data_IF_022029876359
#
_entry.id   IF_022029876359
#
_cell.length_a   1.000
_cell.length_b   1.000
_cell.length_c   1.000
_cell.angle_alpha   90.00
_cell.angle_beta   90.00
_cell.angle_gamma   90.00
#
_symmetry.space_group_name_H-M   'P 1'
#
loop_
_entity.id
_entity.type
_entity.pdbx_description
1 polymer ?
#
# COMPACT_ATOMS: atom_id res chain seq x y z
N UNK A 1 16.00 -5.45 -20.97
CA UNK A 1 15.58 -4.76 -19.82
C UNK A 1 14.55 -5.12 -18.71
N UNK A 2 13.39 -3.80 -19.93
CA UNK A 2 12.15 -3.70 -18.86
C UNK A 2 11.29 -5.17 -18.90
N UNK A 3 11.32 -6.52 -20.04
CA UNK A 3 10.40 -7.69 -19.86
C UNK A 3 10.55 -8.41 -18.40
N UNK A 4 12.06 -8.15 -17.93
CA UNK A 4 12.19 -8.90 -16.74
C UNK A 4 11.79 -8.67 -15.28
N UNK A 5 11.74 -7.09 -15.56
CA UNK A 5 10.57 -6.42 -14.26
C UNK A 5 8.98 -6.86 -14.48
N UNK A 6 8.71 -6.83 -15.51
CA UNK A 6 6.74 -7.26 -15.98
C UNK A 6 6.18 -7.59 -15.08
N UNK A 7 7.21 -9.00 -14.52
CA UNK A 7 6.57 -10.26 -13.43
C UNK A 7 6.11 -9.12 -12.25
N UNK A 8 7.16 -8.70 -11.98
CA UNK A 8 7.23 -7.76 -10.44
C UNK A 8 6.45 -7.21 -10.49
N UNK A 9 6.11 -5.73 -12.01
CA UNK A 9 5.23 -4.76 -11.86
C UNK A 9 3.85 -5.54 -11.53
N UNK A 10 3.64 -6.56 -12.47
CA UNK A 10 2.35 -7.51 -12.55
C UNK A 10 1.65 -7.46 -10.80
N UNK A 11 2.62 -8.15 -10.06
CA UNK A 11 2.64 -8.52 -8.97
C UNK A 11 2.06 -6.98 -8.37
N UNK A 12 2.93 -5.76 -7.94
CA UNK A 12 2.33 -4.63 -7.84
C UNK A 12 1.32 -3.88 -8.25
N UNK A 13 0.48 -4.48 -9.13
CA UNK A 13 -0.77 -3.94 -9.78
C UNK A 13 -2.43 -4.82 -9.13
N UNK A 14 -1.67 -5.80 -8.84
CA UNK A 14 -2.26 -6.56 -7.71
C UNK A 14 -2.54 -6.09 -6.07
N UNK A 15 -1.76 -5.83 -5.90
CA UNK A 15 -1.60 -5.48 -4.71
C UNK A 15 -2.18 -3.31 -4.29
N UNK A 16 -2.03 -3.13 -5.64
CA UNK A 16 -2.34 -1.35 -5.61
C UNK A 16 -4.04 -1.52 -6.02
N UNK A 17 -4.61 -2.82 -6.77
CA UNK A 17 -5.86 -2.49 -6.99
C UNK A 17 -6.63 -2.84 -5.60
N UNK A 18 -6.51 -3.99 -4.93
CA UNK A 18 -6.65 -4.47 -3.05
C UNK A 18 -6.67 -3.00 -2.54
N UNK A 19 -5.56 -2.34 -2.58
CA UNK A 19 -5.31 -0.96 -1.44
C UNK A 19 -6.20 0.05 -1.68
N UNK A 20 -6.91 0.32 -3.47
CA UNK A 20 -7.50 1.21 -3.81
C UNK A 20 -8.70 1.44 -3.56
N UNK A 21 -9.53 -0.14 -3.41
CA UNK A 21 -10.58 -0.94 -3.10
C UNK A 21 -11.04 -0.46 -1.23
N UNK A 22 -9.77 -0.53 -0.54
CA UNK A 22 -9.80 -0.47 0.47
C UNK A 22 -9.61 1.29 1.01
N UNK A 23 -8.76 1.90 0.50
CA UNK A 23 -8.61 2.99 0.68
C UNK A 23 -10.11 3.82 0.72
N UNK A 24 -10.58 3.63 -0.79
CA UNK A 24 -11.83 3.95 -1.12
C UNK A 24 -13.21 3.74 -0.08
N UNK A 25 -13.05 2.71 0.57
CA UNK A 25 -13.70 2.11 2.17
C UNK A 25 -13.80 3.19 3.13
N UNK A 26 -12.26 3.30 3.31
CA UNK A 26 -12.01 4.24 4.85
C UNK A 26 -11.88 5.34 4.32
N UNK A 27 -11.95 5.83 3.17
CA UNK A 27 -12.62 7.72 2.91
C UNK A 27 -13.78 7.52 3.05
N UNK A 28 -14.53 6.77 2.34
CA UNK A 28 -16.12 6.46 2.74
C UNK A 28 -16.52 6.81 3.79
N UNK A 29 -16.07 6.13 5.22
CA UNK A 29 -16.16 6.38 6.33
C UNK A 29 -15.78 7.53 6.79
N UNK A 30 -14.91 8.49 6.58
CA UNK A 30 -14.36 9.93 6.64
C UNK A 30 -13.06 9.41 7.69
N UNK A 31 -12.79 8.23 7.07
CA UNK A 31 -11.32 8.14 8.50
C UNK A 31 -9.95 7.88 7.17
N UNK A 32 -9.55 8.85 6.40
CA UNK A 32 -8.59 8.99 5.94
C UNK A 32 -7.69 9.19 6.51
N UNK A 33 -7.41 10.14 7.64
CA UNK A 33 -6.50 10.39 8.29
C UNK A 33 -5.76 9.51 8.96
N UNK A 34 -6.63 8.15 9.10
CA UNK A 34 -5.76 7.35 9.49
C UNK A 34 -4.84 5.90 8.90
N UNK A 35 -5.01 6.75 7.58
CA UNK A 35 -3.98 6.44 6.22
C UNK A 35 -2.68 7.11 5.92
N UNK A 36 -2.02 8.26 6.32
CA UNK A 36 -1.75 8.86 6.19
C UNK A 36 -0.21 8.08 7.24
N UNK A 37 -0.13 8.03 8.09
CA UNK A 37 0.92 7.02 9.08
C UNK A 37 1.24 5.95 8.79
N UNK A 38 0.57 4.85 7.85
CA UNK A 38 0.56 3.77 7.36
C UNK A 38 1.27 4.23 6.18
N UNK A 39 1.00 4.90 5.08
CA UNK A 39 1.60 5.25 4.00
C UNK A 39 3.19 5.66 3.85
N UNK A 40 3.62 6.60 5.28
CA UNK A 40 4.83 6.93 5.82
C UNK A 40 5.37 5.37 6.03
N UNK A 41 4.90 4.51 6.98
CA UNK A 41 5.64 3.60 7.50
C UNK A 41 5.95 2.69 6.58
N UNK A 42 5.00 2.80 5.33
CA UNK A 42 5.19 1.22 4.43
C UNK A 42 6.43 1.63 3.30
N UNK A 43 6.35 3.59 3.18
CA UNK A 43 7.36 3.97 2.13
C UNK A 43 8.96 3.89 2.53
N UNK A 44 8.64 4.76 3.62
CA UNK A 44 9.62 5.62 4.43
C UNK A 44 10.85 4.55 5.11
N UNK A 45 10.20 3.92 5.90
CA UNK A 45 10.64 2.54 7.23
C UNK A 45 10.86 1.81 6.26
N UNK A 46 10.20 0.66 5.86
CA UNK A 46 10.11 -0.34 5.10
C UNK A 46 10.50 -0.13 3.64
N UNK A 47 9.84 0.28 2.55
CA UNK A 47 10.36 0.37 1.14
C UNK A 47 11.21 0.89 0.63
N UNK A 48 12.15 2.00 1.32
CA UNK A 48 13.32 2.80 1.01
C UNK A 48 14.33 1.86 0.80
N UNK A 49 14.30 1.43 2.53
CA UNK A 49 15.32 0.75 3.16
C UNK A 49 15.73 -0.37 2.13
N UNK A 50 14.62 -1.08 1.93
CA UNK A 50 15.29 -2.55 1.28
C UNK A 50 15.10 -2.07 -0.15
N UNK A 51 15.00 -1.24 -0.59
CA UNK A 51 15.34 -1.05 -2.11
C UNK A 51 16.71 -0.47 -2.34
N UNK A 52 17.08 -0.01 -1.42
CA UNK A 52 18.60 0.73 -1.17
C UNK A 52 19.46 -0.47 -1.01
N UNK A 53 19.03 -1.62 -0.39
CA UNK A 53 19.79 -2.69 0.48
C UNK A 53 19.88 -3.72 -1.00
N UNK A 54 18.53 -3.71 -1.34
CA UNK A 54 18.40 -4.72 -2.59
C UNK A 54 19.49 -4.10 -3.79
N UNK A 55 19.30 -3.11 -4.23
CA UNK A 55 19.68 -2.48 -5.26
C UNK A 55 21.44 -2.04 -5.32
N UNK A 56 22.06 -1.88 -4.06
CA UNK A 56 23.57 -1.64 -3.86
C UNK A 56 24.26 -2.91 -2.63
N UNK A 57 23.27 -2.93 -1.58
CA UNK A 57 24.38 -3.32 -0.44
C UNK A 57 24.40 -4.62 -0.80
N UNK A 58 23.90 -5.21 -1.31
CA UNK A 58 23.71 -6.84 -1.37
C UNK A 58 24.45 -6.94 -2.35
N UNK A 59 25.09 -6.50 -3.68
CA UNK A 59 26.28 -6.87 -4.24
C UNK A 59 27.87 -5.55 -3.61
N UNK A 60 27.71 -5.09 -2.93
CA UNK A 60 29.30 -4.93 -2.40
C UNK A 60 29.49 -3.41 -2.79
N UNK A 61 28.33 -2.42 -3.73
CA UNK A 61 28.58 -1.08 -3.73
C UNK A 61 29.39 -1.01 -5.48
N UNK A 62 29.74 -2.37 -5.77
CA UNK A 62 29.82 -2.54 -7.24
C UNK A 62 28.27 -2.52 -8.39
N UNK A 63 27.93 -2.19 -9.47
CA UNK A 63 26.90 -2.46 -10.15
C UNK A 63 27.45 -3.82 -11.12
N UNK A 64 27.53 -4.82 -10.54
CA UNK A 64 27.94 -6.04 -11.42
C UNK A 64 27.27 -7.10 -11.10
N UNK A 65 26.29 -7.79 -11.96
CA UNK A 65 26.36 -9.12 -12.79
C UNK A 65 26.12 -10.42 -12.72
N UNK A 66 25.52 -11.00 -10.88
CA UNK A 66 25.23 -12.04 -10.89
C UNK A 66 23.68 -12.49 -10.21
N UNK A 67 23.13 -11.33 -9.75
CA UNK A 67 22.24 -11.50 -8.93
C UNK A 67 20.46 -11.06 -9.05
N UNK A 68 19.52 -11.80 -9.69
CA UNK A 68 18.24 -11.35 -10.39
C UNK A 68 17.99 -10.12 -10.01
N UNK A 69 18.38 -9.39 -8.61
CA UNK A 69 17.75 -8.33 -7.89
C UNK A 69 18.71 -7.12 -8.17
N UNK A 70 19.67 -7.00 -8.98
CA UNK A 70 20.46 -6.13 -9.52
C UNK A 70 19.68 -5.05 -9.90
N UNK A 71 20.65 -3.80 -9.66
CA UNK A 71 20.16 -2.37 -10.10
C UNK A 71 19.29 -2.14 -10.03
N UNK A 72 18.51 -1.68 -11.01
CA UNK A 72 16.79 -1.00 -11.67
C UNK A 72 15.74 -2.34 -11.40
N UNK A 73 16.17 -3.47 -11.05
CA UNK A 73 15.14 -4.33 -10.57
C UNK A 73 15.59 -4.57 -9.24
N UNK A 74 16.02 -4.32 -8.46
CA UNK A 74 16.52 -4.65 -7.15
C UNK A 74 15.90 -3.69 -6.64
N UNK A 75 15.75 -2.35 -6.98
CA UNK A 75 15.48 -0.99 -6.38
C UNK A 75 13.74 -1.34 -6.66
N UNK A 76 13.01 -1.55 -8.00
CA UNK A 76 11.57 -1.79 -8.25
C UNK A 76 11.30 -3.32 -7.33
N UNK A 77 11.90 -3.99 -6.87
CA UNK A 77 11.26 -5.31 -6.04
C UNK A 77 11.01 -4.65 -4.41
N UNK A 78 12.07 -3.90 -4.31
CA UNK A 78 12.03 -3.20 -2.50
C UNK A 78 11.16 -2.58 -3.16
N UNK A 79 10.80 -1.41 -4.02
CA UNK A 79 9.53 -0.33 -3.72
C UNK A 79 8.51 -1.57 -3.61
N UNK A 80 8.13 -2.51 -4.62
CA UNK A 80 6.95 -3.37 -4.80
C UNK A 80 6.28 -4.14 -3.54
N UNK A 81 7.75 -4.37 -2.52
CA UNK A 81 7.17 -4.52 -1.07
C UNK A 81 7.15 -3.79 -0.03
N UNK A 82 7.34 -2.68 -0.41
CA UNK A 82 6.82 -1.65 0.61
C UNK A 82 5.36 -1.27 -0.05
N UNK A 83 4.72 -1.57 -1.50
CA UNK A 83 3.15 -1.64 -1.98
C UNK A 83 2.32 -2.48 -0.87
N UNK A 84 3.43 -3.88 -1.23
CA UNK A 84 2.48 -4.80 -0.18
C UNK A 84 2.68 -4.74 1.03
N UNK A 85 3.44 -3.79 2.02
CA UNK A 85 3.56 -4.17 3.15
C UNK A 85 2.17 -2.65 3.42
N UNK A 86 2.24 -2.21 2.77
CA UNK A 86 0.86 -0.75 2.58
C UNK A 86 -0.41 -1.57 2.46
N UNK A 87 -0.43 -2.35 1.71
CA UNK A 87 -1.68 -2.73 1.55
C UNK A 87 -2.23 -3.70 2.13
N UNK A 88 -1.10 -4.53 3.38
CA UNK A 88 -1.52 -5.42 4.08
C UNK A 88 -1.72 -4.71 5.42
N UNK A 89 -1.17 -3.27 5.94
CA UNK A 89 -1.22 -2.34 6.97
C UNK A 89 -2.90 -1.69 6.60
N UNK A 90 -3.04 -1.40 5.37
CA UNK A 90 -4.10 -0.98 5.60
C UNK A 90 -5.57 -1.92 6.03
N UNK A 91 -5.09 -3.24 5.03
CA UNK A 91 -6.47 -4.42 5.30
C UNK A 91 -6.35 -4.40 6.66
N UNK A 92 -5.38 -4.74 7.79
CA UNK A 92 -5.72 -5.07 8.87
C UNK A 92 -6.12 -3.66 9.97
N UNK A 93 -6.28 -2.15 9.39
CA UNK A 93 -6.83 -1.52 9.91
C UNK A 93 -7.97 -1.47 9.52
N UNK A 94 -8.94 -1.81 8.17
CA UNK A 94 -10.02 -1.74 7.55
C UNK A 94 -10.78 -3.66 8.95
N UNK A 95 -9.85 -4.21 8.64
CA UNK A 95 -10.53 -5.51 9.74
C UNK A 95 -10.74 -5.36 10.89
N UNK A 96 -9.86 -3.94 11.75
CA UNK A 96 -9.15 -3.94 13.05
C UNK A 96 -10.12 -3.21 14.17
N UNK A 97 -10.30 -1.89 13.04
CA UNK A 97 -10.53 -0.74 13.19
C UNK A 97 -12.06 -0.02 12.74
N UNK A 98 -12.82 -0.62 11.87
CA UNK A 98 -13.70 -0.37 11.15
C UNK A 98 -14.89 -1.46 11.43
N UNK A 99 -15.57 -1.09 12.44
CA UNK A 99 -16.80 -1.81 12.52
C UNK A 99 -17.93 -1.18 11.54
N UNK A 100 -18.10 -2.35 10.67
CA UNK A 100 -19.19 -2.14 9.61
C UNK A 100 -20.53 -2.09 10.32
N UNK A 101 -20.87 -2.75 11.32
CA UNK A 101 -22.21 -2.48 11.86
C UNK A 101 -22.82 -0.95 12.11
N UNK A 102 -21.56 -0.49 13.02
CA UNK A 102 -21.54 1.15 13.53
C UNK A 102 -21.41 1.55 12.25
N UNK A 103 -20.97 1.60 11.22
CA UNK A 103 -20.88 2.76 10.00
C UNK A 103 -22.16 2.47 9.50
N UNK A 104 -22.78 1.04 9.12
CA UNK A 104 -23.80 0.98 8.93
C UNK A 104 -25.07 1.86 9.16
N UNK A 105 -25.11 1.95 10.69
CA UNK A 105 -25.94 2.96 11.52
C UNK A 105 -25.49 3.98 11.29
N UNK A 106 -24.75 5.03 11.62
CA UNK A 106 -24.35 5.98 11.10
C UNK A 106 -24.34 6.79 9.39
N UNK A 107 -24.15 5.37 8.50
CA UNK A 107 -24.80 6.01 6.99
C UNK A 107 -26.71 6.06 7.16
N UNK A 108 -27.05 5.44 7.68
CA UNK A 108 -28.83 5.33 7.84
C UNK A 108 -29.05 7.13 8.49
N UNK A 109 -28.45 6.86 9.66
CA UNK A 109 -28.71 8.44 10.14
C UNK A 109 -28.03 9.36 9.46
N UNK A 110 -27.46 9.96 8.91
CA UNK A 110 -27.42 10.97 7.88
C UNK A 110 -28.39 10.72 6.98
N UNK A 111 -28.51 9.65 6.20
CA UNK A 111 -30.06 9.49 5.59
C UNK A 111 -31.10 10.14 5.84
N UNK A 112 -31.09 10.09 7.26
CA UNK A 112 -32.91 9.98 7.64
C UNK A 112 -32.58 12.15 8.30
N UNK A 113 -31.48 12.42 8.69
CA UNK A 113 -31.31 13.64 8.46
C UNK A 113 -31.33 14.29 7.69
N UNK A 114 -30.57 14.01 6.28
CA UNK A 114 -30.93 14.83 4.88
C UNK A 114 -32.18 14.91 4.08
N UNK A 115 -33.20 13.47 4.69
CA UNK A 115 -34.57 14.01 4.38
C UNK A 115 -35.43 14.64 5.42
N UNK A 116 -34.83 15.14 6.79
CA UNK A 116 -35.88 16.13 7.42
C UNK A 116 -35.64 17.26 7.07
N UNK A 117 -34.38 17.87 6.89
CA UNK A 117 -34.06 18.56 6.20
C UNK A 117 -34.81 19.72 5.06
N UNK A 118 -35.43 20.33 4.96
CA UNK A 118 -36.62 20.81 3.72
C UNK A 118 -36.03 21.20 2.76
#
# INVERSE_FOLDING_TARGET
EASKTIPVLAASVVADSVLFVLSGAVKGCGRQCALMPIVLVAYWIVGLPLAYYLAFVRNGGIMCDNNYFCGIRGLVSGMTSGTWTHMILVAVLVATRIDWGEEAKKAKERLAAEKSDP
#
